data_IF_735883433909
#
_entry.id   IF_735883433909
#
_cell.length_a   1.000
_cell.length_b   1.000
_cell.length_c   1.000
_cell.angle_alpha   90.00
_cell.angle_beta   90.00
_cell.angle_gamma   90.00
#
_symmetry.space_group_name_H-M   'P 1'
#
loop_
_entity.id
_entity.type
_entity.pdbx_description
1 polymer ?
#
# COMPACT_ATOMS: atom_id res chain seq x y z
N UNK A 1 41.95 3.58 34.57
CA UNK A 1 40.95 4.08 34.41
C UNK A 1 40.33 4.81 32.52
N UNK A 2 40.43 4.39 31.76
CA UNK A 2 40.68 4.51 30.21
C UNK A 2 39.66 3.60 29.35
N UNK A 3 38.62 2.47 29.99
CA UNK A 3 37.82 1.73 29.35
C UNK A 3 36.71 2.53 29.23
N UNK A 4 36.30 3.74 29.51
CA UNK A 4 34.93 4.30 29.61
C UNK A 4 34.81 5.21 28.64
N UNK A 5 36.06 5.55 27.21
CA UNK A 5 35.81 6.63 26.35
C UNK A 5 35.19 5.72 24.78
N UNK A 6 36.03 4.64 24.96
CA UNK A 6 35.94 3.86 23.62
C UNK A 6 34.40 3.24 23.76
N UNK A 7 33.49 2.64 24.58
CA UNK A 7 32.36 2.90 24.53
C UNK A 7 31.30 3.14 23.61
N UNK A 8 31.64 4.98 23.90
CA UNK A 8 30.55 5.66 23.25
C UNK A 8 31.06 6.19 22.03
N UNK A 9 31.84 5.48 21.56
CA UNK A 9 32.31 5.83 19.61
C UNK A 9 31.75 4.72 19.06
N UNK A 10 31.62 3.27 19.73
CA UNK A 10 31.14 2.52 18.93
C UNK A 10 29.33 2.06 18.91
N UNK A 11 28.85 3.27 20.03
CA UNK A 11 27.06 3.43 19.38
C UNK A 11 26.73 4.23 18.10
N UNK A 12 28.32 5.30 17.98
CA UNK A 12 27.82 6.59 17.15
C UNK A 12 27.87 6.09 15.59
N UNK A 13 28.74 4.96 15.36
CA UNK A 13 28.31 3.78 14.10
C UNK A 13 26.81 3.33 14.08
N UNK A 14 26.00 4.39 13.94
CA UNK A 14 24.39 3.65 13.47
C UNK A 14 24.28 2.68 12.58
N UNK A 15 24.07 1.46 13.48
CA UNK A 15 23.62 0.55 13.00
C UNK A 15 22.97 0.66 12.04
N UNK A 16 23.01 0.62 10.85
CA UNK A 16 21.91 0.41 9.51
C UNK A 16 21.17 -0.24 9.59
N UNK A 17 20.14 -0.56 10.60
CA UNK A 17 19.41 -1.47 10.92
C UNK A 17 18.65 -1.93 9.77
N UNK A 18 18.71 -2.70 9.27
CA UNK A 18 18.14 -3.28 7.48
C UNK A 18 17.18 -3.39 7.69
N UNK A 19 16.25 -3.01 6.78
CA UNK A 19 14.54 -3.17 6.35
C UNK A 19 14.44 -4.65 6.70
N UNK A 20 13.67 -4.87 7.43
CA UNK A 20 13.21 -6.58 7.77
C UNK A 20 12.61 -6.94 6.67
N UNK A 21 13.08 -8.64 6.14
CA UNK A 21 12.57 -9.32 4.95
C UNK A 21 10.89 -8.75 4.77
N UNK A 22 10.19 -8.66 5.75
CA UNK A 22 8.88 -8.31 5.37
C UNK A 22 8.67 -6.89 4.73
N UNK A 23 9.52 -6.07 5.24
CA UNK A 23 9.19 -4.92 4.49
C UNK A 23 9.90 -4.50 3.51
N UNK A 24 11.52 -5.31 2.95
CA UNK A 24 11.90 -5.64 1.87
C UNK A 24 10.87 -6.27 0.52
N UNK A 25 10.21 -7.16 0.85
CA UNK A 25 8.70 -7.49 0.30
C UNK A 25 7.82 -6.91 -0.05
N UNK A 26 7.24 -6.06 1.23
CA UNK A 26 6.24 -5.47 0.97
C UNK A 26 6.61 -4.95 -0.13
N UNK A 27 7.66 -3.62 -0.08
CA UNK A 27 8.14 -2.65 -1.25
C UNK A 27 8.39 -3.42 -2.47
N UNK A 28 9.19 -4.52 -2.39
CA UNK A 28 9.31 -4.99 -3.80
C UNK A 28 7.64 -5.58 -4.69
N UNK A 29 6.76 -5.88 -4.09
CA UNK A 29 5.71 -6.00 -4.37
C UNK A 29 4.96 -4.80 -4.87
N UNK A 30 4.98 -3.82 -3.85
CA UNK A 30 4.36 -2.71 -4.24
C UNK A 30 4.71 -1.75 -5.41
N UNK A 31 6.24 -1.85 -5.70
CA UNK A 31 6.51 -1.30 -6.77
C UNK A 31 6.86 -2.38 -8.43
N UNK A 32 6.59 -3.29 -7.86
CA UNK A 32 6.15 -4.39 -8.65
C UNK A 32 4.74 -4.28 -9.54
N UNK A 33 3.95 -3.98 -8.28
CA UNK A 33 2.27 -3.52 -8.90
C UNK A 33 2.47 -2.00 -9.53
N UNK A 34 3.13 -1.23 -9.01
CA UNK A 34 3.30 -0.03 -9.91
C UNK A 34 3.44 -0.08 -11.12
N UNK A 35 4.77 -0.89 -11.26
CA UNK A 35 5.23 -1.15 -12.77
C UNK A 35 4.30 -1.89 -13.64
N UNK A 36 3.73 -2.67 -12.99
CA UNK A 36 2.70 -3.35 -14.33
C UNK A 36 1.46 -2.73 -14.71
N UNK A 37 0.69 -2.17 -13.34
CA UNK A 37 -0.18 -1.22 -13.53
C UNK A 37 -0.43 0.22 -13.94
N UNK A 38 0.75 0.66 -14.16
CA UNK A 38 0.99 2.20 -14.33
C UNK A 38 0.61 2.42 -15.88
N UNK A 39 1.93 1.45 -16.51
CA UNK A 39 1.71 1.33 -18.18
C UNK A 39 0.01 0.74 -18.70
N UNK A 40 -0.24 -0.24 -17.76
CA UNK A 40 -1.60 -0.53 -18.15
C UNK A 40 -2.52 0.41 -18.30
N UNK A 41 -2.79 0.91 -16.92
CA UNK A 41 -3.60 1.85 -16.91
C UNK A 41 -3.78 3.23 -18.04
N UNK A 42 -2.06 3.49 -18.08
CA UNK A 42 -1.96 4.93 -18.93
C UNK A 42 -2.53 3.79 -20.40
N UNK A 43 -2.57 3.06 -20.63
CA UNK A 43 -2.58 2.21 -22.14
C UNK A 43 -4.57 2.15 -22.60
N UNK A 44 -4.70 1.99 -21.41
CA UNK A 44 -6.26 2.05 -21.41
C UNK A 44 -6.57 3.45 -21.54
N UNK A 45 -6.33 4.50 -20.39
CA UNK A 45 -6.67 5.66 -20.64
C UNK A 45 -5.91 6.69 -21.79
N UNK A 46 -5.05 6.48 -22.65
CA UNK A 46 -4.50 7.17 -23.94
C UNK A 46 -5.45 8.23 -24.51
N UNK A 47 -6.62 8.19 -24.33
CA UNK A 47 -7.79 9.16 -24.53
C UNK A 47 -8.14 10.16 -23.34
N UNK A 48 -7.88 9.63 -22.13
CA UNK A 48 -8.55 10.63 -20.85
C UNK A 48 -7.34 10.70 -20.31
N UNK A 49 -6.07 10.81 -20.68
CA UNK A 49 -4.98 11.14 -19.34
C UNK A 49 -5.29 12.75 -18.99
N UNK A 50 -5.90 13.60 -19.11
CA UNK A 50 -6.63 14.61 -18.15
C UNK A 50 -7.68 14.75 -17.53
N UNK A 51 -8.37 13.44 -17.67
CA UNK A 51 -9.64 12.85 -16.98
C UNK A 51 -9.28 13.48 -15.47
N UNK A 52 -9.73 13.72 -14.48
CA UNK A 52 -9.74 14.36 -12.73
C UNK A 52 -9.51 12.53 -12.23
N UNK A 53 -9.98 11.03 -13.16
CA UNK A 53 -9.77 10.01 -12.86
C UNK A 53 -8.19 9.53 -12.98
N UNK A 54 -7.98 10.21 -14.10
CA UNK A 54 -6.18 9.27 -14.41
C UNK A 54 -5.66 10.26 -13.64
N UNK A 55 -5.50 11.41 -13.33
CA UNK A 55 -4.94 12.11 -12.27
C UNK A 55 -4.76 11.63 -10.74
N UNK A 56 -5.51 11.20 -10.98
CA UNK A 56 -5.71 10.73 -8.98
C UNK A 56 -5.19 9.14 -9.14
N UNK A 57 -5.47 8.35 -10.12
CA UNK A 57 -4.48 7.05 -10.30
C UNK A 57 -2.81 7.33 -10.19
N UNK A 58 -2.79 8.34 -11.07
CA UNK A 58 -1.33 8.99 -11.23
C UNK A 58 -0.59 9.13 -9.81
N UNK A 59 -1.89 9.80 -8.98
CA UNK A 59 -1.09 10.18 -7.93
C UNK A 59 -0.89 9.16 -7.06
N UNK A 60 -1.96 8.41 -7.01
CA UNK A 60 -1.57 6.92 -6.10
C UNK A 60 -0.50 6.02 -6.66
N UNK A 61 -0.04 6.21 -7.61
CA UNK A 61 1.11 5.38 -8.80
C UNK A 61 2.42 6.35 -7.75
N UNK A 62 2.35 7.69 -7.91
CA UNK A 62 3.50 8.41 -7.44
C UNK A 62 3.89 7.94 -5.73
N UNK A 63 3.07 7.81 -5.43
CA UNK A 63 2.82 7.44 -3.63
C UNK A 63 3.21 6.60 -3.38
N UNK A 64 2.53 5.34 -4.06
CA UNK A 64 3.13 3.91 -3.63
C UNK A 64 4.75 3.86 -4.50
N UNK A 65 5.09 4.39 -5.64
CA UNK A 65 6.25 4.48 -6.35
C UNK A 65 7.66 5.26 -4.89
N UNK A 66 6.76 6.43 -4.52
CA UNK A 66 7.69 7.19 -3.66
C UNK A 66 7.77 6.44 -2.22
N UNK A 67 6.61 5.35 -1.79
CA UNK A 67 6.52 5.09 -0.82
C UNK A 67 7.29 3.79 -0.54
N UNK A 68 7.23 2.78 -1.58
CA UNK A 68 8.02 1.91 -2.03
C UNK A 68 9.61 1.89 -1.65
N UNK A 69 10.07 3.14 -3.03
CA UNK A 69 11.77 3.30 -3.10
C UNK A 69 12.19 3.63 -1.57
N UNK A 70 11.44 4.30 -0.82
CA UNK A 70 11.46 5.46 0.66
C UNK A 70 11.45 4.63 1.32
N UNK A 71 10.76 2.97 1.52
CA UNK A 71 10.94 2.54 2.65
C UNK A 71 12.10 0.99 2.41
N UNK A 72 12.88 0.83 1.21
CA UNK A 72 14.17 0.11 0.56
C UNK A 72 15.31 1.08 0.95
N UNK A 73 15.19 2.32 1.11
CA UNK A 73 16.09 3.33 1.29
C UNK A 73 16.34 3.95 3.15
N UNK A 74 14.81 3.76 3.96
CA UNK A 74 15.54 4.28 4.99
C UNK A 74 14.21 2.92 5.86
N UNK A 75 15.08 2.19 6.17
CA UNK A 75 14.82 1.01 7.10
C UNK A 75 13.80 1.04 8.14
N UNK A 76 12.37 0.80 8.66
CA UNK A 76 11.62 0.83 9.68
C UNK A 76 10.83 2.24 9.61
N UNK A 77 10.85 2.66 8.51
CA UNK A 77 10.08 4.03 7.93
C UNK A 77 8.80 3.10 7.26
N UNK A 78 7.58 2.83 7.82
CA UNK A 78 7.02 2.40 6.69
C UNK A 78 5.48 2.93 6.82
N UNK A 79 5.54 5.01 7.32
CA UNK A 79 4.45 5.86 7.36
C UNK A 79 4.16 6.07 5.80
N UNK A 80 5.29 6.46 5.32
CA UNK A 80 5.07 6.85 3.60
C UNK A 80 4.49 5.56 2.76
N UNK A 81 4.54 4.85 3.04
CA UNK A 81 3.95 3.27 2.11
C UNK A 81 3.09 2.77 2.42
N UNK A 82 2.25 2.94 3.80
CA UNK A 82 0.72 2.97 4.81
C UNK A 82 -0.06 3.92 4.28
N UNK A 83 0.51 5.23 4.53
CA UNK A 83 -0.32 6.51 3.94
C UNK A 83 -0.66 6.24 2.39
N UNK A 84 0.09 5.60 1.16
CA UNK A 84 0.17 5.54 0.32
C UNK A 84 -0.86 4.25 -0.30
N UNK A 85 -1.03 3.35 0.60
CA UNK A 85 -1.72 2.09 0.27
C UNK A 85 -3.30 2.93 0.96
N UNK A 86 -2.89 3.35 2.04
CA UNK A 86 -4.46 3.97 2.28
C UNK A 86 -5.13 5.19 1.70
N UNK A 87 -4.56 6.21 1.14
CA UNK A 87 -4.97 6.87 -0.20
C UNK A 87 -5.67 5.92 -1.33
N UNK A 88 -4.50 4.61 -1.77
CA UNK A 88 -5.74 3.54 -2.57
C UNK A 88 -6.85 2.84 -2.20
N UNK A 89 -6.81 2.88 -0.73
CA UNK A 89 -8.17 2.54 -0.18
C UNK A 89 -9.40 3.18 -0.11
N UNK A 90 -8.97 4.38 -0.05
CA UNK A 90 -9.71 5.62 0.10
C UNK A 90 -10.43 6.02 -1.11
N UNK A 91 -9.85 5.70 -2.39
CA UNK A 91 -10.28 5.82 -4.16
C UNK A 91 -11.39 4.57 -3.97
N UNK A 92 -10.38 3.32 -3.98
CA UNK A 92 -11.26 2.11 -3.63
C UNK A 92 -12.81 2.54 -3.27
N UNK A 93 -12.51 2.69 -2.18
CA UNK A 93 -13.89 3.00 -1.28
C UNK A 93 -14.80 3.81 -2.06
N UNK A 94 -14.13 5.11 -2.75
CA UNK A 94 -15.15 5.93 -2.87
C UNK A 94 -15.53 5.41 -4.53
N UNK A 95 -14.54 4.36 -5.80
CA UNK A 95 -15.05 4.15 -6.62
C UNK A 95 -16.64 3.08 -6.44
N UNK A 96 -16.24 2.13 -5.07
CA UNK A 96 -17.05 1.22 -4.98
C UNK A 96 -18.77 1.84 -4.75
N UNK A 97 -18.93 3.08 -3.73
CA UNK A 97 -19.72 3.71 -3.31
C UNK A 97 -20.63 4.16 -4.42
N UNK A 98 -19.83 4.80 -5.36
CA UNK A 98 -20.31 5.57 -6.08
C UNK A 98 -21.05 4.55 -7.21
N UNK A 99 -20.28 3.50 -7.62
CA UNK A 99 -21.25 2.39 -8.17
C UNK A 99 -22.37 2.15 -7.76
N UNK A 100 -22.37 1.31 -6.18
CA UNK A 100 -23.44 0.92 -5.00
C UNK A 100 -24.94 1.62 -5.68
N UNK A 101 -24.03 3.70 -5.19
CA UNK A 101 -25.35 4.35 -5.63
C UNK A 101 -25.85 4.49 -7.16
N UNK A 102 -25.09 4.16 -7.86
CA UNK A 102 -25.69 4.28 -9.21
C UNK A 102 -26.76 2.99 -9.47
N UNK A 103 -26.20 2.00 -9.48
CA UNK A 103 -26.87 0.84 -9.47
C UNK A 103 -28.22 0.95 -8.74
N UNK A 104 -28.27 1.24 -7.16
CA UNK A 104 -29.80 2.03 -6.70
C UNK A 104 -30.26 2.76 -7.26
N UNK A 105 -30.17 3.78 -7.83
CA UNK A 105 -30.68 4.72 -8.48
C UNK A 105 -31.16 4.10 -10.07
N UNK A 106 -30.64 3.19 -10.40
CA UNK A 106 -31.12 2.29 -11.79
C UNK A 106 -30.04 4.20 -12.93
N UNK A 107 -29.11 4.40 -11.92
CA UNK A 107 -28.63 5.46 -13.54
C UNK A 107 -27.49 4.65 -14.27
N UNK A 108 -27.17 4.85 -15.45
CA UNK A 108 -26.96 4.78 -16.41
C UNK A 108 -25.26 4.41 -15.87
N UNK A 109 -24.63 2.80 -15.78
CA UNK A 109 -23.14 2.75 -15.09
C UNK A 109 -22.61 2.54 -16.60
N UNK A 110 -21.65 3.30 -16.76
CA UNK A 110 -20.50 3.21 -18.37
C UNK A 110 -20.46 2.25 -18.61
N UNK A 111 -20.81 1.66 -19.32
CA UNK A 111 -21.16 0.06 -20.28
C UNK A 111 -21.20 -1.21 -19.40
N UNK A 112 -22.11 -1.99 -19.94
CA UNK A 112 -22.58 -2.87 -19.21
C UNK A 112 -21.85 -4.08 -19.44
N UNK A 113 -21.08 -4.22 -20.49
CA UNK A 113 -19.44 -5.15 -20.91
C UNK A 113 -18.55 -5.67 -19.76
N UNK A 114 -18.39 -4.16 -19.15
CA UNK A 114 -17.47 -3.95 -17.96
C UNK A 114 -17.24 -4.33 -16.82
N UNK A 115 -19.01 -4.39 -16.50
CA UNK A 115 -19.20 -3.91 -14.73
C UNK A 115 -19.26 -5.36 -14.28
N UNK A 116 -18.75 -6.59 -15.42
CA UNK A 116 -18.64 -8.29 -14.58
C UNK A 116 -16.99 -8.11 -14.04
N UNK A 117 -16.35 -7.41 -14.69
CA UNK A 117 -14.57 -7.34 -14.40
C UNK A 117 -14.19 -6.20 -13.21
N UNK A 118 -15.71 -5.03 -13.37
CA UNK A 118 -15.74 -4.36 -12.41
C UNK A 118 -16.21 -4.62 -10.81
N UNK A 119 -17.12 -5.41 -10.73
CA UNK A 119 -17.43 -6.03 -9.37
C UNK A 119 -16.30 -7.55 -8.58
N UNK A 120 -15.61 -7.95 -9.70
CA UNK A 120 -14.75 -8.93 -9.57
C UNK A 120 -13.41 -8.32 -8.75
N UNK A 121 -13.12 -6.75 -9.63
CA UNK A 121 -11.83 -6.16 -9.00
C UNK A 121 -12.47 -5.14 -7.89
N UNK A 122 -13.72 -5.26 -7.32
CA UNK A 122 -14.09 -4.06 -6.69
C UNK A 122 -14.36 -5.84 -4.94
N UNK A 123 -14.76 -6.65 -5.64
CA UNK A 123 -14.34 -7.84 -4.21
C UNK A 123 -13.35 -8.28 -4.08
N UNK A 124 -12.58 -8.66 -5.03
CA UNK A 124 -11.23 -8.94 -5.04
C UNK A 124 -10.04 -7.64 -4.11
N UNK A 125 -10.38 -6.28 -3.99
CA UNK A 125 -10.33 -5.21 -3.45
C UNK A 125 -11.15 -5.55 -2.20
N UNK A 126 -11.86 -5.81 -1.33
CA UNK A 126 -12.45 -6.33 -0.15
C UNK A 126 -12.40 -7.19 0.14
N UNK A 127 -12.01 -8.31 -0.50
CA UNK A 127 -11.01 -9.99 -0.07
C UNK A 127 -9.63 -9.40 0.33
N UNK A 128 -9.23 -8.73 -0.13
CA UNK A 128 -7.47 -8.23 0.40
C UNK A 128 -7.33 -7.12 1.25
N UNK A 129 -8.52 -6.13 1.42
CA UNK A 129 -8.20 -5.48 2.52
C UNK A 129 -8.77 -6.07 4.01
N UNK A 130 -9.76 -7.28 3.59
CA UNK A 130 -10.09 -7.91 5.25
C UNK A 130 -9.02 -8.74 5.38
N UNK A 131 -8.39 -9.15 4.48
CA UNK A 131 -6.75 -9.93 4.87
C UNK A 131 -5.69 -9.06 5.21
N UNK A 132 -6.14 -7.95 4.59
CA UNK A 132 -4.42 -7.29 5.25
C UNK A 132 -4.69 -6.56 6.73
N UNK A 133 -6.33 -6.16 7.26
CA UNK A 133 -6.52 -6.38 8.19
C UNK A 133 -6.32 -7.18 9.20
N UNK A 134 -6.92 -8.48 9.06
CA UNK A 134 -6.50 -9.71 9.51
C UNK A 134 -5.25 -10.02 9.80
N UNK A 135 -4.04 -10.33 8.75
CA UNK A 135 -2.76 -10.04 8.99
C UNK A 135 -2.48 -9.26 10.07
N UNK A 136 -2.68 -8.11 9.65
CA UNK A 136 -2.42 -6.70 11.03
C UNK A 136 -2.53 -7.37 12.61
N UNK A 137 -4.23 -8.21 12.85
CA UNK A 137 -4.49 -8.40 13.85
C UNK A 137 -3.43 -9.71 14.15
N UNK A 138 -3.41 -10.58 13.63
CA UNK A 138 -2.62 -11.73 13.61
C UNK A 138 -1.27 -11.03 14.08
N UNK A 139 -0.27 -10.25 13.27
CA UNK A 139 0.81 -9.37 13.76
C UNK A 139 0.79 -8.80 15.38
N UNK A 140 -0.15 -8.28 15.78
CA UNK A 140 -0.59 -7.38 17.16
C UNK A 140 -0.37 -8.52 18.27
N UNK A 141 -1.35 -9.84 18.04
CA UNK A 141 -1.21 -10.78 18.81
C UNK A 141 -0.33 -11.71 18.92
N UNK A 142 0.31 -11.97 18.23
CA UNK A 142 1.98 -12.44 17.97
C UNK A 142 2.79 -11.73 18.76
N UNK A 143 3.13 -10.49 18.42
CA UNK A 143 4.05 -9.70 19.25
C UNK A 143 3.84 -9.59 20.82
N UNK A 144 2.53 -9.70 20.98
CA UNK A 144 2.10 -9.80 22.98
C UNK A 144 1.92 -10.88 23.29
N UNK A 145 2.06 -12.25 22.74
CA UNK A 145 2.32 -13.53 23.17
C UNK A 145 3.52 -13.42 23.80
N UNK A 146 4.25 -12.96 22.69
CA UNK A 146 6.25 -13.09 22.53
C UNK A 146 6.76 -12.42 23.60
N UNK A 147 6.26 -11.77 24.29
CA UNK A 147 6.66 -10.35 25.38
C UNK A 147 5.58 -11.49 26.14
N UNK A 148 4.61 -12.23 26.85
CA UNK A 148 4.51 -12.49 27.93
C UNK A 148 5.15 -13.70 28.24
N UNK A 149 5.82 -14.62 26.97
CA UNK A 149 6.72 -15.70 27.61
C UNK A 149 8.24 -15.18 28.05
N UNK A 150 7.92 -13.93 28.08
CA UNK A 150 9.77 -13.40 28.36
C UNK A 150 9.92 -12.74 29.93
N UNK A 151 8.09 -13.04 30.62
CA UNK A 151 8.27 -12.80 32.15
C UNK A 151 7.82 -13.72 32.67
#
# INVERSE_FOLDING_TARGET
MTRSIQQTESEATGSHSRASPKETLLAIVTLGLVCVYAPAETWVSRGALTSPGYIVDVIAFVLLGFGGVWLLRHSHSTGPISAAWGYCAALGWRSYFLRVHARVNDLPIYDNENMQIERLVGLAMVVAFVMLGWCMVISVLHTRAFRMSQQ
#
